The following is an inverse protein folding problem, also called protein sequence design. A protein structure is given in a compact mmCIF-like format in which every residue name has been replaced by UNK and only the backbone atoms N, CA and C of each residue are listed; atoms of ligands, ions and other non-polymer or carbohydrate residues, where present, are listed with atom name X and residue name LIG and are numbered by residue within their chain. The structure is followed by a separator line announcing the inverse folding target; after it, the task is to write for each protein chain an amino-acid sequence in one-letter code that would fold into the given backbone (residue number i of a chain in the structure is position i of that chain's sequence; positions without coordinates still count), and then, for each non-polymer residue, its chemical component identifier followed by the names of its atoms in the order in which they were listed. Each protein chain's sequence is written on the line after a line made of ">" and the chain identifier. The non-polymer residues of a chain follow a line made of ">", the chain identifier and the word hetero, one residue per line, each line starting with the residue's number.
data_IF_861609919583
#
_entry.id   IF_861609919583
#
_cell.length_a   1.000
_cell.length_b   1.000
_cell.length_c   1.000
_cell.angle_alpha   90.00
_cell.angle_beta   90.00
_cell.angle_gamma   90.00
#
_symmetry.space_group_name_H-M   'P 1'
#
loop_
_entity.id
_entity.type
_entity.pdbx_description
1 polymer ?
#
# COMPACT_ATOMS: atom_id res chain seq x y z
N UNK A 1 -18.74 6.21 -2.81
CA UNK A 1 -18.95 5.51 -4.26
C UNK A 1 -18.77 4.21 -4.29
N UNK A 2 -19.65 3.41 -4.92
CA UNK A 2 -19.34 1.91 -5.26
C UNK A 2 -18.23 1.57 -6.81
N UNK A 3 -17.54 0.85 -6.55
CA UNK A 3 -16.63 0.52 -7.79
C UNK A 3 -16.67 -1.57 -8.26
N UNK A 4 -16.69 -1.39 -9.08
CA UNK A 4 -17.03 -2.78 -10.20
C UNK A 4 -14.93 -2.89 -9.95
N UNK A 5 -15.08 -3.90 -9.89
CA UNK A 5 -13.47 -4.44 -9.75
C UNK A 5 -13.65 -5.77 -11.17
N UNK A 6 -12.99 -5.17 -12.11
CA UNK A 6 -12.65 -6.21 -13.97
C UNK A 6 -11.66 -6.67 -13.57
N UNK A 7 -11.42 -8.08 -13.79
CA UNK A 7 -10.21 -8.88 -13.86
C UNK A 7 -9.94 -9.97 -15.23
N UNK A 8 -9.22 -9.53 -15.72
CA UNK A 8 -9.28 -10.31 -17.38
C UNK A 8 -8.01 -11.46 -17.19
N UNK A 9 -8.93 -12.57 -17.08
CA UNK A 9 -7.49 -13.91 -17.21
C UNK A 9 -6.84 -14.33 -18.46
N UNK A 10 -5.76 -13.89 -18.49
CA UNK A 10 -5.26 -14.16 -20.53
C UNK A 10 -3.75 -14.84 -20.34
N UNK A 11 -3.46 -14.70 -21.09
CA UNK A 11 -1.87 -15.88 -21.28
C UNK A 11 -0.97 -14.99 -21.16
N UNK A 12 0.76 -15.21 -20.49
CA UNK A 12 1.35 -13.72 -20.55
C UNK A 12 1.42 -13.34 -22.27
N UNK A 13 1.25 -13.88 -23.65
CA UNK A 13 1.22 -13.11 -24.74
C UNK A 13 -0.01 -12.72 -25.03
N UNK A 14 -1.24 -12.77 -24.65
CA UNK A 14 -1.87 -11.78 -24.26
C UNK A 14 -2.09 -10.78 -23.64
N UNK A 15 -1.55 -10.45 -22.64
CA UNK A 15 -1.09 -9.64 -21.96
C UNK A 15 -1.52 -7.67 -22.46
N UNK A 16 -0.22 -8.00 -23.46
CA UNK A 16 -0.42 -6.48 -24.27
C UNK A 16 -2.03 -6.02 -24.97
N UNK A 17 -2.22 -7.24 -25.86
CA UNK A 17 -3.26 -7.17 -26.43
C UNK A 17 -4.53 -6.85 -25.69
N UNK A 18 -4.72 -7.68 -24.53
CA UNK A 18 -5.84 -7.30 -23.43
C UNK A 18 -5.82 -5.75 -23.25
N UNK A 19 -4.48 -5.41 -22.90
CA UNK A 19 -3.79 -3.69 -22.32
C UNK A 19 -4.82 -2.94 -23.63
N UNK A 20 -4.12 -2.99 -24.77
CA UNK A 20 -4.34 -2.22 -26.16
C UNK A 20 -6.40 -2.04 -26.25
N UNK A 21 -6.74 -3.64 -26.32
CA UNK A 21 -8.10 -3.23 -26.09
C UNK A 21 -8.64 -2.39 -25.18
N UNK A 22 -8.32 -2.86 -23.84
CA UNK A 22 -8.93 -1.94 -22.73
C UNK A 22 -8.54 0.06 -22.53
N UNK A 23 -7.48 -0.05 -23.67
CA UNK A 23 -7.68 1.81 -23.76
C UNK A 23 -8.42 1.77 -25.01
N UNK A 24 -8.30 1.25 -26.09
CA UNK A 24 -9.91 1.62 -27.16
C UNK A 24 -10.87 1.86 -26.66
N UNK A 25 -11.14 1.03 -25.64
CA UNK A 25 -12.73 1.30 -25.10
C UNK A 25 -12.55 2.30 -23.85
N UNK A 26 -11.36 3.37 -23.49
CA UNK A 26 -11.55 4.30 -23.19
C UNK A 26 -10.94 3.80 -21.64
N UNK A 27 -10.55 2.48 -21.21
CA UNK A 27 -9.90 2.44 -19.97
C UNK A 27 -8.50 2.79 -19.80
N UNK A 28 -7.98 3.45 -19.01
CA UNK A 28 -6.90 4.45 -19.24
C UNK A 28 -6.06 3.87 -17.84
N UNK A 29 -6.64 3.11 -16.90
CA UNK A 29 -5.61 2.01 -15.79
C UNK A 29 -6.05 0.98 -15.30
N UNK A 30 -5.07 0.09 -15.65
CA UNK A 30 -4.77 -1.02 -15.52
C UNK A 30 -4.05 -1.47 -14.69
N UNK A 31 -3.97 -2.53 -13.93
CA UNK A 31 -2.81 -3.14 -13.24
C UNK A 31 -2.83 -4.75 -13.92
N UNK A 32 -1.15 -5.07 -14.09
CA UNK A 32 -0.90 -6.02 -14.66
C UNK A 32 -0.18 -7.14 -14.00
N UNK A 33 -0.92 -8.41 -13.44
CA UNK A 33 -0.20 -9.77 -13.18
C UNK A 33 0.67 -10.68 -14.10
N UNK A 34 1.64 -10.53 -14.16
CA UNK A 34 2.59 -11.37 -15.12
C UNK A 34 2.89 -12.69 -14.69
N UNK A 35 2.72 -13.60 -14.38
CA UNK A 35 3.53 -15.26 -14.31
C UNK A 35 4.96 -14.83 -14.29
N UNK A 36 5.66 -14.49 -15.65
CA UNK A 36 7.13 -14.01 -16.00
C UNK A 36 7.58 -13.32 -15.25
N UNK A 37 7.14 -11.85 -15.09
CA UNK A 37 7.30 -11.09 -14.26
C UNK A 37 8.02 -11.25 -12.90
N UNK A 38 7.03 -12.18 -12.16
CA UNK A 38 6.91 -12.31 -10.66
C UNK A 38 8.17 -13.60 -10.84
N UNK A 39 8.34 -14.67 -11.33
CA UNK A 39 9.33 -16.00 -11.26
C UNK A 39 10.85 -15.15 -11.66
N UNK A 40 11.03 -14.35 -12.74
CA UNK A 40 11.90 -13.37 -13.22
C UNK A 40 12.37 -12.65 -11.60
N UNK A 41 11.05 -11.99 -10.94
CA UNK A 41 11.81 -10.97 -9.89
C UNK A 41 12.68 -11.97 -8.75
N UNK A 42 11.76 -13.51 -8.49
CA UNK A 42 12.29 -13.88 -7.62
C UNK A 42 13.92 -14.45 -8.05
N UNK A 43 14.21 -15.27 -9.32
CA UNK A 43 15.30 -15.27 -9.90
C UNK A 43 16.01 -14.09 -9.32
N UNK A 44 16.10 -12.85 -9.64
CA UNK A 44 17.18 -12.19 -10.03
C UNK A 44 17.50 -11.25 -8.92
N UNK A 45 16.37 -11.39 -7.82
CA UNK A 45 16.16 -11.05 -6.55
C UNK A 45 16.55 -11.96 -4.98
N UNK A 46 16.70 -13.22 -5.63
CA UNK A 46 17.20 -14.38 -4.20
C UNK A 46 18.11 -14.18 -3.36
N UNK A 47 18.98 -13.28 -3.59
CA UNK A 47 19.88 -12.89 -2.58
C UNK A 47 19.65 -11.51 -1.58
N UNK A 48 18.22 -10.79 -1.86
CA UNK A 48 17.94 -10.04 -0.80
C UNK A 48 16.38 -10.45 -0.07
N UNK A 49 15.75 -11.91 -0.34
CA UNK A 49 15.00 -12.82 0.26
C UNK A 49 15.33 -13.53 0.69
N UNK A 50 15.05 -14.00 2.04
CA UNK A 50 15.58 -14.90 3.22
C UNK A 50 14.54 -16.36 2.94
N UNK A 51 12.91 -15.48 2.42
CA UNK A 51 11.68 -16.30 2.70
C UNK A 51 10.87 -15.05 1.83
N UNK A 52 10.10 -16.26 1.21
CA UNK A 52 8.68 -16.09 0.10
C UNK A 52 7.68 -16.99 1.11
N UNK A 53 6.83 -15.72 1.06
CA UNK A 53 5.77 -17.11 1.68
C UNK A 53 5.02 -17.60 0.50
N UNK A 54 4.84 -18.87 1.10
CA UNK A 54 4.39 -20.21 -0.14
C UNK A 54 2.70 -19.26 -0.35
N UNK A 55 2.38 -18.86 0.26
CA UNK A 55 0.35 -19.08 -0.03
C UNK A 55 1.20 -17.66 -1.49
N UNK A 56 1.46 -16.75 -1.28
CA UNK A 56 1.80 -15.64 -2.13
C UNK A 56 2.55 -16.62 -3.53
N UNK A 57 3.11 -17.46 -3.46
CA UNK A 57 3.83 -18.49 -4.85
C UNK A 57 2.43 -18.72 -5.16
N UNK A 58 1.70 -19.28 -4.37
CA UNK A 58 0.58 -20.37 -4.69
C UNK A 58 -0.54 -19.79 -5.62
N UNK A 59 -0.85 -18.38 -4.95
CA UNK A 59 -1.69 -17.49 -5.49
C UNK A 59 -1.22 -16.84 -6.65
N UNK A 60 0.15 -16.30 -6.95
CA UNK A 60 1.21 -16.13 -8.40
C UNK A 60 1.17 -16.91 -9.46
N UNK A 61 1.58 -18.01 -9.14
CA UNK A 61 1.69 -19.11 -10.03
C UNK A 61 0.71 -19.09 -11.19
N UNK A 62 0.62 -19.33 -12.16
CA UNK A 62 0.28 -19.61 -13.56
C UNK A 62 -0.99 -18.71 -13.94
N UNK A 63 -0.86 -17.15 -13.17
CA UNK A 63 -1.91 -16.22 -13.46
C UNK A 63 -1.29 -14.71 -14.12
N UNK A 64 -1.43 -15.23 -15.27
CA UNK A 64 -1.83 -13.44 -16.28
C UNK A 64 -2.76 -12.66 -16.46
N UNK A 65 -3.08 -11.58 -16.18
CA UNK A 65 -4.46 -10.64 -15.68
C UNK A 65 -3.91 -9.54 -15.70
N UNK A 66 -5.19 -8.95 -16.27
CA UNK A 66 -5.29 -8.04 -16.20
C UNK A 66 -6.73 -6.88 -15.56
N UNK A 67 -6.10 -6.31 -14.51
CA UNK A 67 -7.57 -6.16 -13.37
C UNK A 67 -7.61 -4.37 -13.43
N UNK A 68 -8.88 -3.67 -13.63
CA UNK A 68 -9.16 -2.30 -13.76
C UNK A 68 -10.62 -1.99 -12.63
N UNK A 69 -10.96 -0.59 -13.08
CA UNK A 69 -11.82 -0.30 -12.21
C UNK A 69 -12.72 0.63 -12.89
N UNK A 70 -14.12 0.44 -12.48
CA UNK A 70 -14.83 1.43 -13.54
C UNK A 70 -15.86 2.05 -11.68
N UNK A 71 -16.22 3.31 -11.79
CA UNK A 71 -17.24 3.79 -11.51
C UNK A 71 -18.50 2.54 -11.34
N UNK A 72 -19.39 2.68 -10.61
CA UNK A 72 -21.02 1.86 -10.83
C UNK A 72 -21.97 2.53 -11.06
N UNK A 73 -22.03 3.09 -12.31
CA UNK A 73 -22.88 3.79 -12.97
C UNK A 73 -23.03 3.54 -14.34
N UNK A 74 -24.14 3.98 -14.97
CA UNK A 74 -24.91 3.36 -15.73
C UNK A 74 -23.36 3.43 -17.30
N UNK A 75 -22.70 4.16 -17.50
CA UNK A 75 -21.47 4.20 -18.62
C UNK A 75 -20.37 2.95 -17.88
N UNK A 76 -20.44 2.42 -17.09
CA UNK A 76 -19.25 1.63 -16.94
C UNK A 76 -20.42 0.13 -17.84
N UNK A 77 -21.38 -0.13 -17.85
CA UNK A 77 -22.38 -0.85 -18.11
C UNK A 77 -22.02 -1.00 -19.59
N UNK A 78 -22.19 0.16 -20.10
CA UNK A 78 -21.47 0.01 -21.52
C UNK A 78 -20.50 -0.23 -22.09
N UNK A 79 -18.96 0.27 -21.05
CA UNK A 79 -17.89 -0.03 -20.81
C UNK A 79 -17.74 -1.63 -20.81
N UNK A 80 -18.48 -1.95 -20.44
CA UNK A 80 -18.53 -3.29 -19.77
C UNK A 80 -19.13 -4.34 -21.37
N UNK A 81 -19.76 -3.79 -22.03
CA UNK A 81 -20.71 -4.48 -23.08
C UNK A 81 -19.93 -4.29 -24.10
N UNK A 82 -19.01 -3.63 -24.39
CA UNK A 82 -18.20 -3.12 -25.26
C UNK A 82 -16.86 -3.92 -25.12
N UNK A 83 -16.55 -4.01 -23.83
CA UNK A 83 -15.12 -5.08 -23.43
C UNK A 83 -16.10 -6.10 -23.64
N UNK A 84 -16.64 -6.68 -23.47
CA UNK A 84 -17.03 -8.53 -23.88
C UNK A 84 -17.12 -8.59 -25.17
N UNK A 85 -17.83 -7.77 -26.06
CA UNK A 85 -17.64 -8.35 -27.53
C UNK A 85 -16.24 -7.55 -28.08
N UNK A 86 -15.66 -7.04 -28.03
CA UNK A 86 -13.99 -6.47 -28.19
C UNK A 86 -13.12 -7.87 -27.43
N UNK A 87 -13.54 -8.32 -26.36
CA UNK A 87 -12.59 -9.94 -26.46
C UNK A 87 -13.27 -10.68 -26.90
N UNK A 88 -14.02 -11.09 -27.14
CA UNK A 88 -14.81 -12.29 -28.02
C UNK A 88 -14.23 -12.29 -29.65
N UNK A 89 -14.22 -10.85 -30.23
CA UNK A 89 -13.51 -10.97 -31.29
C UNK A 89 -11.78 -11.42 -31.24
N UNK A 90 -11.05 -10.72 -29.96
CA UNK A 90 -9.85 -10.54 -29.76
C UNK A 90 -9.65 -12.56 -29.62
N UNK A 91 -10.22 -13.20 -28.83
CA UNK A 91 -9.99 -14.49 -29.21
C UNK A 91 -10.16 -15.35 -30.47
N UNK A 92 -10.87 -14.96 -30.87
CA UNK A 92 -11.28 -15.24 -32.85
C UNK A 92 -10.33 -15.13 -33.47
N UNK A 93 -9.81 -14.03 -33.22
CA UNK A 93 -8.37 -13.33 -34.19
C UNK A 93 -6.89 -13.76 -33.42
N UNK A 94 -6.73 -14.23 -32.18
CA UNK A 94 -5.69 -14.64 -31.52
C UNK A 94 -5.81 -15.18 -30.38
N UNK A 95 -6.41 -16.51 -30.84
CA UNK A 95 -6.46 -17.89 -29.62
C UNK A 95 -5.25 -18.09 -28.66
N UNK A 96 -3.85 -17.20 -28.84
CA UNK A 96 -2.75 -17.47 -27.82
C UNK A 96 -3.02 -16.68 -26.76
N UNK A 97 -3.64 -15.70 -27.15
CA UNK A 97 -4.17 -14.80 -25.99
C UNK A 97 -5.02 -15.44 -24.63
N UNK A 98 -5.19 -16.72 -24.79
CA UNK A 98 -5.20 -17.89 -23.47
C UNK A 98 -6.86 -17.74 -23.22
N UNK A 99 -7.58 -18.19 -21.83
CA UNK A 99 -8.61 -17.87 -21.56
C UNK A 99 -9.65 -16.80 -22.17
N UNK A 100 -9.22 -15.54 -22.15
CA UNK A 100 -10.21 -14.06 -21.97
C UNK A 100 -11.20 -14.64 -21.02
N UNK A 101 -11.55 -14.41 -19.66
CA UNK A 101 -12.53 -14.71 -18.74
C UNK A 101 -12.04 -13.53 -18.23
N UNK A 102 -13.49 -12.70 -18.25
CA UNK A 102 -13.70 -11.85 -17.25
C UNK A 102 -15.18 -12.16 -16.34
N UNK A 103 -14.05 -11.91 -15.04
CA UNK A 103 -14.72 -11.97 -13.37
C UNK A 103 -15.16 -10.44 -13.41
N UNK A 104 -16.75 -9.98 -12.71
CA UNK A 104 -16.72 -8.69 -12.49
C UNK A 104 -16.86 -9.11 -10.50
N UNK A 105 -16.23 -8.31 -9.89
CA UNK A 105 -16.48 -8.02 -8.28
C UNK A 105 -16.73 -6.58 -8.23
N UNK A 106 -17.80 -6.63 -7.05
CA UNK A 106 -18.64 -5.50 -6.24
C UNK A 106 -17.71 -5.41 -5.50
N UNK A 107 -16.91 -3.77 -5.43
CA UNK A 107 -15.78 -3.20 -4.51
C UNK A 107 -16.61 -2.15 -3.77
N UNK A 108 -16.87 -2.24 -2.97
CA UNK A 108 -17.87 -1.10 -1.95
C UNK A 108 -16.38 -0.36 -1.56
N UNK A 109 -16.63 1.15 -1.18
CA UNK A 109 -15.38 1.77 -0.78
C UNK A 109 -15.21 1.57 0.48
N UNK A 110 -15.89 0.96 1.48
CA UNK A 110 -15.93 0.66 2.58
C UNK A 110 -15.04 -0.72 2.50
N UNK A 111 -15.29 -1.76 1.71
CA UNK A 111 -14.56 -2.93 1.55
C UNK A 111 -12.87 -2.57 1.29
N UNK A 112 -12.56 -1.70 0.73
CA UNK A 112 -11.70 -1.23 -0.35
C UNK A 112 -10.58 -0.36 1.52
N UNK A 113 -11.03 0.34 1.63
CA UNK A 113 -10.78 1.27 2.96
C UNK A 113 -10.37 0.39 4.30
N UNK A 114 -10.65 -0.72 4.02
CA UNK A 114 -10.96 -1.74 5.36
C UNK A 114 -10.06 -2.83 5.06
N UNK A 115 -9.84 -3.43 3.56
CA UNK A 115 -9.41 -4.48 3.38
C UNK A 115 -7.76 -4.45 4.06
N UNK A 116 -6.99 -3.62 3.59
CA UNK A 116 -5.74 -3.49 4.15
C UNK A 116 -6.02 -3.55 5.04
N UNK A 117 -6.36 -2.83 6.10
CA UNK A 117 -6.39 -2.92 8.10
C UNK A 117 -6.26 -3.98 8.39
N UNK A 118 -7.11 -5.29 7.72
CA UNK A 118 -7.24 -6.78 8.44
C UNK A 118 -5.40 -7.00 7.89
N UNK A 119 -4.24 -6.90 7.02
CA UNK A 119 -3.01 -7.20 6.73
C UNK A 119 -1.97 -6.03 7.83
N UNK A 120 -2.37 -5.03 7.95
CA UNK A 120 -1.83 -4.21 8.64
C UNK A 120 -1.89 -4.67 10.44
N UNK A 121 -0.79 -5.59 10.87
CA UNK A 121 -0.64 -5.91 12.47
C UNK A 121 0.49 -5.26 13.28
N UNK A 122 0.57 -4.88 14.52
CA UNK A 122 1.47 -4.89 15.48
C UNK A 122 2.59 -5.27 15.00
N UNK A 123 4.08 -3.98 14.74
CA UNK A 123 4.70 -4.36 14.23
C UNK A 123 6.15 -4.47 15.18
N UNK A 124 6.99 -5.11 15.87
CA UNK A 124 8.58 -5.01 16.59
C UNK A 124 9.10 -4.60 15.94
N UNK A 125 9.91 -3.46 16.64
CA UNK A 125 10.60 -2.74 16.07
C UNK A 125 11.87 -2.58 17.14
N UNK A 126 13.00 -3.19 17.05
CA UNK A 126 14.10 -3.54 17.59
C UNK A 126 14.19 -3.41 19.16
N UNK A 127 14.43 -3.21 19.89
CA UNK A 127 14.21 -4.02 21.42
C UNK A 127 12.99 -2.90 22.51
N UNK A 128 12.64 -1.83 21.74
CA UNK A 128 12.23 -0.92 22.63
C UNK A 128 10.82 -0.67 22.15
N UNK A 129 10.51 -0.63 21.16
CA UNK A 129 9.38 -0.20 19.98
C UNK A 129 8.23 -1.05 19.40
N UNK A 130 6.78 -0.39 19.74
CA UNK A 130 5.96 -1.59 19.01
C UNK A 130 5.14 -0.52 18.09
N UNK A 131 5.02 -0.57 17.07
CA UNK A 131 4.25 0.20 16.01
C UNK A 131 2.88 -0.44 15.82
N UNK A 132 1.80 0.12 16.55
CA UNK A 132 0.61 -0.55 16.78
C UNK A 132 -0.75 0.87 16.03
N UNK A 133 -1.09 -0.40 14.36
CA UNK A 133 -2.33 0.23 13.75
C UNK A 133 -3.47 0.86 15.59
N UNK A 134 -4.05 1.91 14.95
CA UNK A 134 -5.27 2.46 15.95
C UNK A 134 -6.68 1.63 16.00
N UNK A 135 -6.29 0.95 15.14
CA UNK A 135 -7.74 -0.37 15.75
C UNK A 135 -7.13 -1.45 16.07
N UNK A 136 -6.06 -1.81 16.10
CA UNK A 136 -5.63 -3.37 17.14
C UNK A 136 -5.06 -2.88 18.54
N UNK A 137 -5.47 -4.03 19.44
CA UNK A 137 -5.19 -3.81 20.73
C UNK A 137 -3.85 -4.28 20.77
N UNK A 138 -2.85 -3.47 21.07
CA UNK A 138 -1.70 -4.22 21.59
C UNK A 138 -1.48 -4.77 22.87
N UNK A 139 -0.76 -5.93 22.96
CA UNK A 139 0.00 -6.40 23.68
C UNK A 139 0.42 -5.66 24.92
N UNK A 140 0.64 -5.82 26.21
CA UNK A 140 1.41 -5.06 27.26
C UNK A 140 2.93 -6.11 27.51
N UNK A 141 3.60 -5.61 26.70
CA UNK A 141 4.91 -6.48 26.36
C UNK A 141 5.98 -5.53 27.31
N UNK A 142 5.68 -4.20 27.69
CA UNK A 142 6.55 -4.01 28.38
C UNK A 142 7.42 -2.71 27.08
N UNK A 143 7.19 -2.74 25.78
CA UNK A 143 7.76 -1.63 24.72
C UNK A 143 6.90 -0.59 24.69
N UNK A 144 7.45 0.58 24.25
CA UNK A 144 6.81 1.94 24.10
C UNK A 144 5.88 1.72 22.68
N UNK A 145 4.58 1.96 22.93
CA UNK A 145 3.73 1.78 22.21
C UNK A 145 3.83 2.92 20.92
N UNK A 146 4.14 2.57 19.65
CA UNK A 146 3.95 3.99 18.25
C UNK A 146 2.31 3.59 18.00
N UNK A 147 1.17 4.41 18.22
CA UNK A 147 0.01 3.84 17.87
C UNK A 147 -0.01 5.30 16.50
N UNK A 148 -0.59 4.73 15.15
CA UNK A 148 -0.46 4.98 14.40
C UNK A 148 -1.81 5.11 13.29
N UNK A 149 -2.52 5.83 12.33
CA UNK A 149 -3.43 5.61 11.69
C UNK A 149 -2.47 5.82 10.29
N UNK A 150 -2.47 4.72 9.45
CA UNK A 150 -1.55 5.04 8.34
C UNK A 150 -2.02 5.60 7.03
N UNK A 151 -3.49 5.34 7.40
CA UNK A 151 -4.06 6.42 6.43
C UNK A 151 -3.76 5.61 4.71
N UNK A 152 -4.11 7.29 4.16
CA UNK A 152 -3.29 7.01 2.58
C UNK A 152 -2.14 8.26 2.38
N UNK A 153 -1.19 7.98 3.87
CA UNK A 153 -0.07 9.02 3.62
C UNK A 153 1.14 7.99 3.21
N UNK A 154 2.42 8.32 2.47
CA UNK A 154 3.32 7.32 2.65
C UNK A 154 3.89 7.40 4.11
N UNK A 155 4.62 6.16 4.74
CA UNK A 155 5.16 6.20 5.88
C UNK A 155 4.27 5.32 7.37
N UNK A 156 3.87 3.99 6.47
CA UNK A 156 3.10 2.90 7.32
C UNK A 156 3.61 2.20 8.25
N UNK A 157 5.43 2.47 8.34
CA UNK A 157 6.14 1.56 8.80
C UNK A 157 6.29 0.41 8.48
N UNK A 158 5.82 -0.11 6.94
CA UNK A 158 5.82 -1.45 6.67
C UNK A 158 6.95 -1.92 5.73
N UNK A 159 7.47 -0.63 5.10
CA UNK A 159 8.54 -0.05 4.29
C UNK A 159 10.13 -0.60 4.55
N UNK A 160 10.64 -1.67 4.11
CA UNK A 160 12.30 -1.45 4.70
C UNK A 160 12.93 -0.36 5.35
N UNK A 161 13.31 0.91 4.60
CA UNK A 161 13.92 2.03 5.02
C UNK A 161 13.12 2.72 6.09
N UNK A 162 11.72 2.41 6.19
CA UNK A 162 11.31 3.37 7.21
C UNK A 162 11.43 2.27 8.80
N UNK A 163 11.46 1.01 8.66
CA UNK A 163 11.62 -0.01 9.44
C UNK A 163 13.28 0.08 10.02
N UNK A 164 14.25 0.53 9.20
CA UNK A 164 15.56 0.88 9.71
C UNK A 164 15.70 1.94 10.01
N UNK A 165 15.27 3.17 9.65
CA UNK A 165 15.10 4.13 10.29
C UNK A 165 14.81 3.90 11.68
N UNK A 166 13.18 2.97 12.16
CA UNK A 166 13.11 3.29 13.26
C UNK A 166 13.78 1.99 14.16
N UNK A 167 14.53 1.53 13.75
CA UNK A 167 15.79 0.78 14.51
C UNK A 167 16.71 1.57 14.97
N UNK A 168 17.06 2.60 13.55
CA UNK A 168 18.06 3.43 14.04
C UNK A 168 17.46 4.52 15.43
N UNK A 169 16.43 4.74 15.21
CA UNK A 169 15.85 5.38 16.33
C UNK A 169 15.48 5.10 18.20
N UNK A 170 15.35 3.84 17.44
CA UNK A 170 15.27 2.31 19.06
C UNK A 170 16.41 2.56 19.45
N UNK A 171 17.55 2.03 18.65
CA UNK A 171 18.98 2.11 19.20
C UNK A 171 19.93 3.56 19.93
N UNK A 172 19.54 4.97 19.00
CA UNK A 172 20.41 6.06 19.17
C UNK A 172 19.34 7.01 19.91
N UNK A 173 17.97 7.01 20.37
CA UNK A 173 17.36 8.07 21.01
C UNK A 173 17.91 7.32 22.90
N UNK A 174 18.04 8.47 23.51
CA UNK A 174 18.72 8.20 24.95
C UNK A 174 17.70 9.07 25.56
N UNK A 175 16.90 10.33 25.43
CA UNK A 175 16.29 11.31 25.94
C UNK A 175 16.64 12.38 25.95
N UNK A 176 15.90 13.86 25.60
CA UNK A 176 16.29 15.00 25.28
C UNK A 176 16.70 15.28 24.02
N UNK A 177 16.56 14.55 22.97
CA UNK A 177 16.84 14.80 21.98
C UNK A 177 16.02 15.67 21.08
N UNK A 178 16.56 16.93 20.02
CA UNK A 178 15.57 17.45 19.35
C UNK A 178 15.68 16.91 17.60
N UNK A 179 14.77 16.90 17.27
CA UNK A 179 15.01 16.19 15.91
C UNK A 179 14.23 16.57 14.62
N UNK A 180 14.68 16.40 13.53
CA UNK A 180 14.73 17.50 12.34
C UNK A 180 14.28 16.41 11.47
N UNK A 181 12.96 15.92 11.11
CA UNK A 181 12.08 15.13 10.44
C UNK A 181 11.68 16.07 8.62
N UNK A 182 12.64 15.39 7.96
CA UNK A 182 12.45 16.14 6.09
C UNK A 182 11.94 14.91 5.59
N UNK A 183 10.52 15.24 4.90
CA UNK A 183 9.79 14.82 4.03
C UNK A 183 9.14 13.63 5.58
N UNK A 184 8.40 14.47 6.44
CA UNK A 184 7.75 13.52 7.70
C UNK A 184 6.61 12.47 7.41
N UNK A 185 5.99 12.69 5.96
CA UNK A 185 4.46 11.85 5.95
C UNK A 185 3.78 11.78 6.61
N UNK A 186 3.53 10.82 7.04
CA UNK A 186 2.50 10.28 8.72
C UNK A 186 3.32 11.00 9.54
N UNK A 187 4.44 11.30 9.92
CA UNK A 187 5.28 11.85 11.10
C UNK A 187 5.81 10.56 11.66
N UNK A 188 5.69 9.21 11.19
CA UNK A 188 5.91 8.28 11.99
C UNK A 188 7.38 8.17 12.68
N UNK A 189 8.42 8.67 12.06
CA UNK A 189 9.99 8.52 12.77
C UNK A 189 9.89 9.62 13.93
N UNK A 190 9.29 10.81 13.58
CA UNK A 190 9.34 12.21 14.53
C UNK A 190 8.93 11.99 15.48
N UNK A 191 7.50 10.99 15.82
CA UNK A 191 6.62 10.79 16.60
C UNK A 191 7.50 9.64 18.04
N UNK A 192 7.97 8.38 16.95
CA UNK A 192 8.45 7.46 17.21
C UNK A 192 9.69 8.16 18.47
N UNK A 193 10.66 8.87 17.33
CA UNK A 193 11.29 9.29 18.75
C UNK A 193 10.79 10.54 20.24
N UNK A 194 9.96 11.12 19.65
CA UNK A 194 9.58 12.07 21.28
C UNK A 194 8.84 9.84 21.80
N UNK A 195 8.40 9.15 21.75
CA UNK A 195 7.70 8.24 22.38
C UNK A 195 9.03 7.60 23.00
N UNK A 196 9.96 7.37 22.04
CA UNK A 196 11.43 6.71 22.93
C UNK A 196 12.41 7.73 24.08
N UNK A 197 11.84 8.72 23.75
CA UNK A 197 11.99 10.01 24.77
C UNK A 197 12.78 11.27 24.21
N UNK A 198 12.72 11.45 22.96
CA UNK A 198 12.93 12.71 22.44
C UNK A 198 12.69 13.71 23.53
N UNK A 199 13.40 15.10 23.33
CA UNK A 199 12.86 16.29 23.70
C UNK A 199 11.85 17.23 22.49
N UNK A 200 12.25 17.36 21.51
CA UNK A 200 11.22 18.30 20.95
C UNK A 200 11.51 17.17 19.58
N UNK A 201 10.31 17.92 18.78
CA UNK A 201 10.37 17.35 16.86
C UNK A 201 10.14 18.53 15.99
N UNK A 202 10.75 18.97 15.06
CA UNK A 202 10.36 19.39 14.26
C UNK A 202 10.51 18.89 12.45
N UNK A 203 9.10 18.79 12.36
CA UNK A 203 8.84 18.18 10.82
C UNK A 203 8.37 18.74 9.72
N UNK A 204 8.60 18.51 8.77
CA UNK A 204 7.87 19.36 7.34
C UNK A 204 7.75 18.23 6.23
N UNK A 205 7.28 18.89 5.67
CA UNK A 205 6.52 17.72 4.31
C UNK A 205 6.60 18.81 2.79
N UNK A 206 6.62 18.17 1.97
CA UNK A 206 5.87 19.17 0.55
C UNK A 206 4.54 19.17 0.15
N UNK A 207 3.95 17.70 0.81
CA UNK A 207 2.44 17.63 0.75
C UNK A 207 1.72 18.23 2.38
N UNK A 208 0.59 19.36 1.83
CA UNK A 208 -0.01 19.52 2.81
C UNK A 208 -0.85 18.85 3.75
N UNK A 209 -1.37 17.53 2.98
CA UNK A 209 -1.87 16.77 3.94
C UNK A 209 -1.18 15.74 4.73
N UNK A 210 -0.42 15.83 4.57
CA UNK A 210 1.29 15.46 5.41
C UNK A 210 0.89 15.95 7.00
N UNK A 211 0.97 16.90 7.24
CA UNK A 211 0.43 18.20 8.09
C UNK A 211 -0.17 17.59 9.17
N UNK A 212 -1.53 17.26 8.70
CA UNK A 212 -2.87 17.42 8.73
C UNK A 212 -2.82 15.57 9.80
N UNK A 213 -2.32 14.69 9.04
CA UNK A 213 -2.47 13.64 9.22
C UNK A 213 -0.85 13.29 10.74
N UNK A 214 0.15 13.92 10.40
CA UNK A 214 1.07 13.75 11.35
C UNK A 214 0.70 14.23 12.68
N UNK A 215 -0.11 15.07 12.92
CA UNK A 215 -0.59 15.90 13.97
C UNK A 215 -1.71 15.11 14.57
N UNK A 216 -2.28 14.57 13.92
CA UNK A 216 -3.42 13.40 14.31
C UNK A 216 -2.96 12.07 14.84
N UNK A 217 -1.67 11.53 14.24
CA UNK A 217 -0.92 10.72 14.84
C UNK A 217 0.24 11.30 15.73
N UNK A 218 0.33 12.49 16.01
CA UNK A 218 0.96 12.68 17.04
C UNK A 218 -0.26 12.54 18.72
N UNK A 219 -1.05 13.27 18.02
CA UNK A 219 -2.61 13.26 19.37
C UNK A 219 -2.83 11.63 19.91
N UNK A 220 -2.54 10.95 18.91
CA UNK A 220 -3.11 9.67 19.16
C UNK A 220 -1.68 8.57 20.46
N UNK A 221 -1.07 9.44 19.97
CA UNK A 221 0.31 9.29 21.03
C UNK A 221 0.63 10.23 22.20
N UNK A 222 -0.16 11.18 22.42
CA UNK A 222 -0.24 11.98 23.44
C UNK A 222 0.73 12.76 23.57
N UNK A 223 1.38 13.52 22.50
CA UNK A 223 2.66 14.34 21.89
C UNK A 223 1.69 15.56 21.52
N UNK A 224 1.74 16.48 22.02
CA UNK A 224 1.51 17.88 21.95
C UNK A 224 2.27 18.81 21.38
N UNK A 225 1.54 19.92 20.23
CA UNK A 225 2.05 20.91 20.01
C UNK A 225 2.85 21.89 20.51
N UNK A 226 3.58 21.62 21.84
CA UNK A 226 4.72 22.15 22.68
C UNK A 226 5.84 21.23 22.04
N UNK A 227 5.75 20.15 22.29
CA UNK A 227 6.71 19.44 21.52
C UNK A 227 7.03 18.79 20.49
N UNK A 228 5.91 19.00 19.45
CA UNK A 228 6.14 18.35 17.97
C UNK A 228 5.48 19.70 17.36
N UNK A 229 6.45 20.08 16.24
CA UNK A 229 5.84 21.22 15.21
C UNK A 229 6.05 20.45 13.98
N UNK A 230 4.63 20.23 13.02
CA UNK A 230 4.97 20.13 11.51
C UNK A 230 4.32 20.90 10.69
N UNK A 231 4.87 21.41 10.00
CA UNK A 231 4.79 22.36 8.62
C UNK A 231 4.88 22.59 7.22
N UNK A 232 4.52 22.69 6.35
CA UNK A 232 4.43 22.62 4.86
C UNK A 232 6.15 23.27 4.52
N UNK A 233 7.12 22.29 3.85
CA UNK A 233 8.07 22.63 3.14
C UNK A 233 7.57 23.75 1.63
N UNK A 234 7.47 24.79 1.54
CA UNK A 234 8.12 25.63 0.75
C UNK A 234 9.11 25.64 0.01
#
# INVERSE_FOLDING_TARGET
>A
MEWLELKIDTSPSGLDAVTELLEQQGVTGVIIDDENDFKDFLEHNRQYWDYVDEELLREKAGVSRVTFYLERNEAALDVIARVRIAMSDLKKARPDCGPLLLTIDNVADADWENNWKKFYKPMEIGERLLVVPQWEKARDDGRVKLVLNPGLTFGTGSHATTRLCLQALDKYIRGGEKILDLGCGSGILSIAALVLGAGEAFACDIDEKCVDVAYENAALNGVGKDRYLSLIHI
#
